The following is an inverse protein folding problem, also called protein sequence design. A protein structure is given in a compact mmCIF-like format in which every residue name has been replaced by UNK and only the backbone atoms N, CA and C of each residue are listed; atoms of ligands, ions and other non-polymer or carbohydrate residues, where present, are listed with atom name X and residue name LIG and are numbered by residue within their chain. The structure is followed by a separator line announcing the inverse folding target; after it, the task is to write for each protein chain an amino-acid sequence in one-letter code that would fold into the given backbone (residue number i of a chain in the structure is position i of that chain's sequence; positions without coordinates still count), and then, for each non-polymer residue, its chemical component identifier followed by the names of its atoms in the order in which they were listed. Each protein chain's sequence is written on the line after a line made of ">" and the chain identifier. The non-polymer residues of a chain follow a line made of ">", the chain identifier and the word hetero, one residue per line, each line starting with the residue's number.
data_IF_437070967446
#
_entry.id   IF_437070967446
#
_cell.length_a   1.000
_cell.length_b   1.000
_cell.length_c   1.000
_cell.angle_alpha   90.00
_cell.angle_beta   90.00
_cell.angle_gamma   90.00
#
_symmetry.space_group_name_H-M   'P 1'
#
loop_
_entity.id
_entity.type
_entity.pdbx_description
1 polymer ?
#
# COMPACT_ATOMS: atom_id res chain seq x y z
N UNK A 1 -25.29 14.73 -16.37
CA UNK A 1 -23.88 15.76 -16.14
C UNK A 1 -22.37 15.36 -16.16
N UNK A 2 -22.16 15.79 -17.33
CA UNK A 2 -20.54 15.65 -17.97
C UNK A 2 -19.68 16.65 -17.30
N UNK A 3 -19.15 15.71 -16.19
CA UNK A 3 -17.61 16.16 -15.54
C UNK A 3 -16.70 16.29 -16.54
N UNK A 4 -15.84 17.41 -16.19
CA UNK A 4 -15.28 17.34 -16.76
C UNK A 4 -13.73 16.64 -16.47
N UNK A 5 -12.82 16.45 -16.85
CA UNK A 5 -11.95 15.56 -16.99
C UNK A 5 -10.71 16.26 -15.93
N UNK A 6 -10.84 18.12 -15.47
CA UNK A 6 -10.52 18.69 -15.24
C UNK A 6 -10.70 18.76 -13.72
N UNK A 7 -12.05 18.70 -13.79
CA UNK A 7 -12.64 18.87 -12.12
C UNK A 7 -12.15 17.66 -11.28
N UNK A 8 -12.26 16.64 -11.92
CA UNK A 8 -11.69 15.38 -11.72
C UNK A 8 -10.38 15.51 -10.70
N UNK A 9 -9.35 16.13 -11.18
CA UNK A 9 -8.22 16.83 -10.18
C UNK A 9 -8.13 17.41 -9.19
N UNK A 10 -9.34 18.38 -8.99
CA UNK A 10 -9.29 19.20 -7.74
C UNK A 10 -10.51 18.55 -7.27
N UNK A 11 -10.96 17.57 -7.15
CA UNK A 11 -11.33 16.44 -6.16
C UNK A 11 -10.35 16.56 -4.70
N UNK A 12 -10.59 17.38 -3.76
CA UNK A 12 -9.92 16.81 -2.46
C UNK A 12 -10.14 15.96 -1.23
N UNK A 13 -9.34 14.73 -1.38
CA UNK A 13 -9.38 14.08 -0.74
C UNK A 13 -9.84 13.86 0.91
N UNK A 14 -11.55 13.94 1.42
CA UNK A 14 -11.73 14.44 2.62
C UNK A 14 -11.51 13.77 3.72
N UNK A 15 -10.62 12.61 3.42
CA UNK A 15 -9.81 12.25 5.00
C UNK A 15 -8.24 11.63 4.33
N UNK A 16 -7.70 12.17 4.12
CA UNK A 16 -6.46 11.76 3.30
C UNK A 16 -5.61 11.10 4.80
N UNK A 17 -5.00 9.83 4.01
CA UNK A 17 -4.10 8.71 4.76
C UNK A 17 -2.74 9.70 5.35
N UNK A 18 -2.41 9.48 7.00
CA UNK A 18 -1.96 10.36 7.45
C UNK A 18 -0.24 9.84 7.02
N UNK A 19 0.26 11.08 6.50
CA UNK A 19 1.95 10.99 6.21
C UNK A 19 2.89 9.80 6.88
N UNK A 20 2.55 9.45 8.38
CA UNK A 20 4.02 8.62 9.00
C UNK A 20 3.21 7.71 8.78
N UNK A 21 1.57 7.22 8.96
CA UNK A 21 1.29 5.89 8.40
C UNK A 21 1.39 5.41 6.64
N UNK A 22 1.53 6.27 5.87
CA UNK A 22 1.28 6.16 4.53
C UNK A 22 3.01 5.47 4.58
N UNK A 23 3.70 6.81 4.97
CA UNK A 23 5.70 6.21 4.70
C UNK A 23 5.92 5.05 5.75
N UNK A 24 4.94 4.62 6.84
CA UNK A 24 5.39 3.54 7.68
C UNK A 24 5.41 2.10 6.63
N UNK A 25 4.15 1.89 6.49
CA UNK A 25 3.78 1.02 5.89
C UNK A 25 4.45 0.84 4.73
N UNK A 26 5.29 1.57 3.92
CA UNK A 26 5.16 1.91 2.41
C UNK A 26 6.55 1.29 2.90
N UNK A 27 7.73 1.94 3.55
CA UNK A 27 9.02 1.59 4.53
C UNK A 27 9.06 0.12 4.63
N UNK A 28 7.97 -0.62 5.26
CA UNK A 28 7.30 -1.98 5.85
C UNK A 28 7.76 -3.12 5.00
N UNK A 29 6.62 -2.61 3.78
CA UNK A 29 6.25 -3.55 2.45
C UNK A 29 7.64 -3.45 1.68
N UNK A 30 8.44 -2.52 1.30
CA UNK A 30 9.43 -2.38 0.74
C UNK A 30 10.84 -3.17 1.40
N UNK A 31 10.86 -3.38 3.10
CA UNK A 31 11.52 -4.22 3.22
C UNK A 31 10.96 -5.20 3.24
N UNK A 32 9.76 -5.75 3.36
CA UNK A 32 9.60 -7.31 3.42
C UNK A 32 10.00 -7.80 2.12
N UNK A 33 9.97 -7.18 0.70
CA UNK A 33 10.18 -7.57 -0.93
C UNK A 33 11.62 -7.35 -0.49
N UNK A 34 12.53 -6.76 -0.07
CA UNK A 34 13.90 -6.56 0.09
C UNK A 34 14.39 -7.65 0.43
N UNK A 35 13.80 -8.25 1.65
CA UNK A 35 14.37 -9.45 2.85
C UNK A 35 14.12 -10.35 1.86
N UNK A 36 12.93 -10.63 1.37
CA UNK A 36 12.64 -11.36 0.08
C UNK A 36 13.72 -11.75 -0.60
N UNK A 37 14.63 -10.73 -1.60
CA UNK A 37 15.25 -11.20 -2.64
C UNK A 37 16.57 -11.10 -2.38
N UNK A 38 17.15 -10.69 -0.87
CA UNK A 38 18.39 -10.99 -0.56
C UNK A 38 18.74 -12.03 -0.60
N UNK A 39 20.48 -12.51 -0.45
CA UNK A 39 20.97 -13.83 -0.21
C UNK A 39 20.89 -14.35 1.16
N UNK A 40 19.48 -14.20 1.92
CA UNK A 40 19.46 -14.40 3.36
C UNK A 40 18.48 -16.37 3.19
N UNK A 41 19.21 -16.86 4.11
CA UNK A 41 18.49 -18.12 4.45
C UNK A 41 16.64 -18.17 4.10
N UNK A 42 16.33 -18.72 3.39
CA UNK A 42 14.91 -18.95 2.48
C UNK A 42 14.12 -18.66 3.50
N UNK A 43 14.33 -19.76 4.62
CA UNK A 43 13.15 -19.82 5.85
C UNK A 43 13.15 -18.36 6.77
N UNK A 44 14.40 -17.97 6.77
CA UNK A 44 14.47 -16.31 7.47
C UNK A 44 13.85 -15.28 6.36
N UNK A 45 14.09 -15.14 5.71
CA UNK A 45 13.62 -14.64 4.81
C UNK A 45 12.31 -14.02 4.35
N UNK A 46 11.41 -15.37 4.84
CA UNK A 46 10.10 -15.61 4.45
C UNK A 46 9.28 -15.02 6.04
N UNK A 47 10.29 -15.83 7.29
CA UNK A 47 9.86 -15.39 8.17
C UNK A 47 10.09 -14.13 8.75
N UNK A 48 11.21 -13.00 8.54
CA UNK A 48 11.17 -11.72 8.51
C UNK A 48 10.65 -10.91 7.06
N UNK A 49 10.05 -11.42 5.86
CA UNK A 49 9.24 -10.95 4.99
C UNK A 49 7.59 -10.70 5.81
N UNK A 50 7.36 -12.11 6.21
CA UNK A 50 5.61 -11.65 6.71
C UNK A 50 6.12 -10.94 8.10
N UNK A 51 6.73 -10.73 8.96
CA UNK A 51 6.78 -9.95 10.35
C UNK A 51 6.65 -8.50 9.62
N UNK A 52 7.50 -8.28 8.06
CA UNK A 52 7.61 -6.74 7.71
C UNK A 52 5.86 -6.69 7.53
N UNK A 53 5.03 -7.67 6.57
CA UNK A 53 4.28 -7.33 6.11
C UNK A 53 2.89 -7.32 7.19
N UNK A 54 3.17 -8.64 7.98
CA UNK A 54 1.98 -8.41 9.18
C UNK A 54 1.95 -6.97 10.33
N UNK A 55 3.31 -6.12 10.45
CA UNK A 55 3.24 -5.03 10.72
C UNK A 55 3.03 -3.90 10.20
N UNK A 56 3.03 -3.70 8.70
CA UNK A 56 2.58 -2.72 7.59
C UNK A 56 1.03 -3.05 7.85
N UNK A 57 0.35 -3.87 7.49
CA UNK A 57 -1.12 -3.78 7.92
C UNK A 57 -1.19 -3.68 9.63
N UNK A 58 -0.78 -3.68 10.29
CA UNK A 58 -1.03 -3.88 11.66
C UNK A 58 -1.30 -2.30 12.08
N UNK A 59 -0.20 -1.66 11.54
CA UNK A 59 -0.24 0.19 11.34
C UNK A 59 -1.25 0.83 10.46
N UNK A 60 -1.68 0.10 9.62
CA UNK A 60 -2.72 0.38 8.97
C UNK A 60 -3.69 0.40 9.25
N UNK A 61 -4.48 -0.71 9.60
CA UNK A 61 -5.82 -1.36 9.90
C UNK A 61 -5.93 -0.77 11.74
N UNK A 62 -4.93 -0.66 12.50
CA UNK A 62 -5.26 -0.14 13.40
C UNK A 62 -5.41 1.26 14.08
N UNK A 63 -4.75 2.24 12.98
CA UNK A 63 -4.50 3.46 13.21
C UNK A 63 -6.38 3.76 13.01
N UNK A 64 -6.55 5.11 13.56
CA UNK A 64 -7.40 5.48 13.75
C UNK A 64 -8.72 6.37 12.90
N UNK A 65 -7.67 6.85 11.73
CA UNK A 65 -8.14 7.15 10.38
C UNK A 65 -9.33 5.75 10.03
N UNK A 66 -9.15 5.01 9.51
CA UNK A 66 -9.50 3.62 9.21
C UNK A 66 -11.59 3.75 10.06
N UNK A 67 -11.65 4.07 11.58
CA UNK A 67 -12.72 4.28 12.21
C UNK A 67 -13.42 5.72 11.35
N UNK A 68 -12.65 6.85 11.05
CA UNK A 68 -13.23 8.15 10.40
C UNK A 68 -13.65 7.68 9.26
N UNK A 69 -12.79 6.79 8.24
CA UNK A 69 -13.29 6.24 7.11
C UNK A 69 -14.48 5.66 6.92
N UNK A 70 -14.81 4.65 7.60
CA UNK A 70 -16.06 4.34 7.55
C UNK A 70 -17.01 5.14 8.43
N UNK A 71 -17.06 6.05 9.12
CA UNK A 71 -18.41 6.65 9.75
C UNK A 71 -18.60 7.84 8.57
N UNK A 72 -17.64 8.22 7.62
CA UNK A 72 -18.02 9.08 6.22
C UNK A 72 -18.44 8.13 5.53
N UNK A 73 -18.39 6.85 4.99
CA UNK A 73 -19.09 6.28 4.30
C UNK A 73 -20.08 5.97 4.37
N UNK A 74 -20.80 5.53 5.76
CA UNK A 74 -21.99 5.36 5.79
C UNK A 74 -22.25 6.56 5.86
N UNK A 75 -21.98 7.70 6.43
CA UNK A 75 -22.87 9.06 6.20
C UNK A 75 -23.17 9.16 4.46
N UNK A 76 -22.81 9.03 3.74
CA UNK A 76 -22.57 9.32 2.49
C UNK A 76 -23.40 8.19 1.82
N UNK A 77 -23.76 6.93 2.31
CA UNK A 77 -24.29 5.95 1.75
C UNK A 77 -22.82 5.22 0.32
N UNK A 78 -22.25 5.27 0.47
CA UNK A 78 -20.94 5.42 -0.06
C UNK A 78 -20.18 3.58 0.57
N UNK A 79 -20.33 2.58 -0.84
CA UNK A 79 -19.53 1.51 -0.31
C UNK A 79 -18.56 1.64 -0.15
N UNK A 80 -18.05 0.92 0.86
CA UNK A 80 -16.38 0.48 0.79
C UNK A 80 -15.53 -0.27 0.70
N UNK A 81 -16.67 -1.24 -0.45
CA UNK A 81 -16.01 -2.54 -1.63
C UNK A 81 -14.86 -1.62 -2.04
N UNK A 82 -13.87 -2.61 -2.75
CA UNK A 82 -12.83 -2.19 -3.14
C UNK A 82 -13.15 -2.36 -4.48
N UNK A 83 -12.95 -1.10 -5.33
CA UNK A 83 -13.27 -1.14 -6.67
C UNK A 83 -11.82 -2.14 -7.70
N UNK A 84 -11.89 -2.59 -8.71
CA UNK A 84 -11.12 -3.18 -9.74
C UNK A 84 -10.03 -2.39 -9.67
N UNK A 85 -10.00 -1.17 -10.11
CA UNK A 85 -8.80 -0.07 -10.13
C UNK A 85 -7.79 -0.64 -8.52
N UNK A 86 -8.60 -0.75 -7.45
CA UNK A 86 -7.55 -0.93 -6.38
C UNK A 86 -7.20 -2.18 -6.30
N UNK A 87 -7.81 -2.98 -6.32
CA UNK A 87 -7.21 -4.28 -6.42
C UNK A 87 -6.16 -4.61 -7.55
N UNK A 88 -6.03 -4.07 -9.00
CA UNK A 88 -4.67 -4.24 -9.79
C UNK A 88 -3.18 -3.44 -9.26
N UNK A 89 -3.57 -2.55 -8.11
CA UNK A 89 -2.03 -2.16 -7.95
C UNK A 89 -1.78 -3.16 -6.44
N UNK A 90 -2.73 -3.70 -5.89
CA UNK A 90 -2.36 -4.66 -4.86
C UNK A 90 -2.47 -5.92 -5.38
N UNK A 91 -2.80 -6.26 -6.77
CA UNK A 91 -2.33 -7.91 -6.72
C UNK A 91 -0.75 -7.50 -8.06
N UNK A 92 -0.24 -6.79 -8.34
CA UNK A 92 0.98 -6.40 -8.69
C UNK A 92 1.74 -6.59 -7.58
N UNK A 93 1.54 -5.88 -6.35
CA UNK A 93 2.21 -5.63 -4.89
C UNK A 93 2.27 -7.29 -4.77
N UNK A 94 1.29 -8.06 -4.68
CA UNK A 94 1.29 -9.35 -4.02
C UNK A 94 2.02 -10.07 -5.25
N UNK A 95 2.12 -10.29 -6.44
CA UNK A 95 2.91 -11.03 -7.33
C UNK A 95 4.37 -10.40 -6.79
N UNK A 96 4.82 -9.31 -6.62
CA UNK A 96 6.26 -9.04 -6.61
C UNK A 96 6.36 -9.62 -4.94
N UNK A 97 5.64 -9.93 -4.27
CA UNK A 97 5.84 -10.48 -3.35
C UNK A 97 6.25 -11.59 -3.46
N UNK A 98 5.66 -12.54 -3.77
CA UNK A 98 5.60 -13.84 -4.17
C UNK A 98 7.02 -14.44 -5.26
N UNK A 99 7.62 -13.17 -5.99
CA UNK A 99 8.19 -13.28 -6.75
C UNK A 99 9.68 -13.49 -6.51
N UNK A 100 9.63 -12.36 -5.40
CA UNK A 100 10.63 -11.64 -4.45
C UNK A 100 11.30 -13.13 -4.64
N UNK A 101 11.25 -14.22 -3.76
CA UNK A 101 12.25 -15.39 -3.51
C UNK A 101 13.04 -15.84 -4.43
N UNK A 102 12.91 -15.93 -5.63
CA UNK A 102 13.06 -16.33 -6.70
C UNK A 102 14.59 -15.78 -6.96
N UNK A 103 14.74 -14.55 -6.33
CA UNK A 103 15.79 -13.94 -6.41
C UNK A 103 16.91 -13.75 -5.49
N UNK A 104 18.84 -13.51 -6.03
CA UNK A 104 18.53 -13.80 -4.51
C UNK A 104 20.00 -12.22 -5.00
N UNK A 105 19.65 -11.61 -4.70
CA UNK A 105 20.71 -10.01 -4.98
C UNK A 105 21.65 -10.09 -4.00
N UNK A 106 22.92 -9.17 -4.43
CA UNK A 106 23.71 -8.74 -3.47
C UNK A 106 23.73 -7.81 -2.89
N UNK A 107 23.75 -6.67 -1.87
CA UNK A 107 23.27 -5.95 -0.54
C UNK A 107 22.90 -4.87 -1.13
N UNK A 108 23.88 -3.87 -2.28
CA UNK A 108 23.03 -2.76 -3.26
C UNK A 108 22.18 -3.13 -4.40
N UNK A 109 21.73 -4.19 -4.78
CA UNK A 109 20.54 -4.68 -5.13
C UNK A 109 19.28 -4.78 -4.29
N UNK A 110 19.66 -5.20 -3.26
CA UNK A 110 18.82 -4.99 -2.11
C UNK A 110 18.51 -3.85 -1.72
N UNK A 111 18.85 -2.99 -1.77
CA UNK A 111 18.94 -1.03 -1.04
C UNK A 111 18.23 -0.62 -2.23
N UNK A 112 18.23 -1.16 -3.55
CA UNK A 112 17.45 -0.66 -4.76
C UNK A 112 16.61 -1.25 -4.71
N UNK A 113 16.09 -2.52 -4.46
CA UNK A 113 14.53 -2.81 -4.49
C UNK A 113 13.88 -2.35 -3.51
N UNK A 114 14.63 -2.51 -2.20
CA UNK A 114 13.84 -1.53 -0.96
C UNK A 114 13.33 -0.14 -1.36
N UNK A 115 14.30 0.75 -1.94
CA UNK A 115 13.93 1.71 -2.24
C UNK A 115 12.47 2.15 -3.70
N UNK A 116 12.93 0.96 -4.48
CA UNK A 116 11.56 1.32 -5.25
C UNK A 116 10.61 0.96 -5.32
N UNK A 117 10.20 -0.09 -4.50
CA UNK A 117 9.00 -0.87 -3.83
C UNK A 117 8.70 0.29 -3.14
N UNK A 118 9.38 0.72 -2.23
CA UNK A 118 8.91 1.54 -0.99
C UNK A 118 8.27 3.21 -1.81
N UNK A 119 8.87 3.57 -2.68
CA UNK A 119 8.61 4.90 -3.29
C UNK A 119 7.25 4.39 -4.46
N UNK A 120 7.41 3.17 -4.55
CA UNK A 120 6.02 2.67 -5.62
C UNK A 120 4.85 2.69 -4.31
N UNK A 121 5.10 1.61 -3.45
CA UNK A 121 3.98 1.45 -2.54
C UNK A 121 3.62 3.05 -1.91
N UNK A 122 4.41 3.90 -1.93
CA UNK A 122 4.17 5.25 -1.32
C UNK A 122 3.33 5.67 -2.13
N UNK A 123 3.36 5.98 -3.22
CA UNK A 123 2.40 6.47 -4.70
C UNK A 123 1.22 6.08 -4.69
N UNK A 124 0.91 4.01 -4.75
CA UNK A 124 -0.13 3.93 -4.82
C UNK A 124 -0.73 3.81 -3.14
N UNK A 125 -0.48 3.76 -2.66
CA UNK A 125 -0.92 3.99 -1.39
C UNK A 125 -2.66 4.97 -0.69
N UNK A 126 -2.78 5.48 -1.12
CA UNK A 126 -3.93 6.05 -1.44
C UNK A 126 -4.85 6.13 -2.08
N UNK A 127 -4.50 5.35 -3.09
CA UNK A 127 -5.71 4.10 -3.63
C UNK A 127 -6.22 2.85 -3.54
N UNK A 128 -5.06 2.16 -2.83
CA UNK A 128 -5.44 0.76 -2.64
C UNK A 128 -6.09 1.11 -1.00
N UNK A 129 -6.18 1.72 -0.28
CA UNK A 129 -6.26 2.35 1.19
C UNK A 129 -8.29 2.78 0.88
N UNK A 130 -8.28 3.53 -0.34
CA UNK A 130 -9.65 3.72 -0.40
C UNK A 130 -9.51 5.05 -0.03
N UNK A 131 -8.72 6.19 0.53
CA UNK A 131 -9.05 7.06 0.77
C UNK A 131 -9.63 8.58 -0.31
N UNK A 132 -8.68 7.84 -1.83
CA UNK A 132 -9.20 8.70 -3.24
C UNK A 132 -10.21 8.31 -3.31
N UNK A 133 -10.94 7.14 -2.92
CA UNK A 133 -12.38 6.99 -3.44
C UNK A 133 -13.36 7.77 -2.76
N UNK A 134 -13.05 8.06 -1.74
CA UNK A 134 -14.20 9.13 -0.86
C UNK A 134 -13.75 9.94 -1.75
N UNK A 135 -12.97 10.85 -2.64
CA UNK A 135 -13.28 12.06 -3.33
C UNK A 135 -13.63 12.24 -4.40
N UNK A 136 -14.47 11.04 -5.09
CA UNK A 136 -15.60 10.39 -5.91
C UNK A 136 -17.14 9.77 -4.90
N UNK A 137 -17.17 10.26 -4.37
CA UNK A 137 -18.51 9.74 -3.20
C UNK A 137 -19.11 10.53 -3.29
#
# INVERSE_FOLDING_TARGET
>A
MTAHASDIRHLETPIPTPHWVRLGASLLIGAAVAVLVSDVHFGIAIGVGLLFLIAAFTLVFLHPYRTQLRAYADKKNVTMLPNISQLIPLTLLWLTVMLAPLFALPVWGVAVTWLLISGAAFFVFPHVDGTRKLAYA
#
